data_IF_336314146216
#
_entry.id   IF_336314146216
#
_cell.length_a   1.000
_cell.length_b   1.000
_cell.length_c   1.000
_cell.angle_alpha   90.00
_cell.angle_beta   90.00
_cell.angle_gamma   90.00
#
_symmetry.space_group_name_H-M   'P 1'
#
loop_
_entity.id
_entity.type
_entity.pdbx_description
1 polymer ?
#
# COMPACT_ATOMS: atom_id res chain seq x y z
N UNK A 1 0.79 17.83 -6.59
CA UNK A 1 -0.06 18.97 -5.84
C UNK A 1 0.83 18.89 -4.60
N UNK A 2 0.91 20.40 -4.04
CA UNK A 2 1.86 20.31 -3.18
C UNK A 2 1.38 21.70 -2.30
N UNK A 3 1.03 21.45 -0.93
CA UNK A 3 0.49 22.27 0.16
C UNK A 3 1.58 22.54 0.97
N UNK A 4 1.41 23.76 1.38
CA UNK A 4 2.18 24.08 2.76
C UNK A 4 0.80 23.72 3.99
N UNK A 5 1.42 23.12 4.78
CA UNK A 5 0.30 22.86 5.83
C UNK A 5 1.30 22.81 6.79
N UNK A 6 0.99 23.43 7.98
CA UNK A 6 1.50 23.84 9.79
C UNK A 6 1.21 22.69 10.81
N UNK A 7 2.76 22.15 10.97
CA UNK A 7 2.57 21.03 12.04
C UNK A 7 3.03 21.97 13.63
N UNK A 8 1.55 21.50 14.58
CA UNK A 8 1.87 22.27 16.06
C UNK A 8 2.75 22.28 16.33
N UNK A 9 2.71 22.62 17.48
CA UNK A 9 3.92 21.94 18.54
C UNK A 9 3.86 20.69 19.06
N UNK A 10 2.57 20.57 19.60
CA UNK A 10 2.41 18.58 19.72
C UNK A 10 2.46 17.78 18.58
N UNK A 11 2.97 18.37 16.96
CA UNK A 11 3.02 17.46 16.20
C UNK A 11 2.00 16.75 15.44
N UNK A 12 0.60 17.93 15.75
CA UNK A 12 -0.39 17.80 14.87
C UNK A 12 -0.60 18.46 13.53
N UNK A 13 -1.24 17.88 12.59
CA UNK A 13 -0.95 18.68 11.01
C UNK A 13 -2.64 18.66 11.10
N UNK A 14 -3.68 19.41 10.93
CA UNK A 14 -5.03 19.30 9.72
C UNK A 14 -5.03 19.71 8.31
N UNK A 15 -5.54 18.17 8.20
CA UNK A 15 -5.54 17.35 6.78
C UNK A 15 -6.73 18.41 5.93
N UNK A 16 -6.29 19.33 5.07
CA UNK A 16 -7.21 20.51 4.40
C UNK A 16 -8.91 19.42 3.84
N UNK A 17 -10.25 19.86 3.68
CA UNK A 17 -10.42 19.49 3.69
C UNK A 17 -11.23 18.62 2.80
N UNK A 18 -10.63 19.58 1.13
CA UNK A 18 -10.37 18.87 0.07
C UNK A 18 -9.73 17.32 0.03
N UNK A 19 -8.31 17.24 0.36
CA UNK A 19 -7.86 16.23 0.58
C UNK A 19 -8.79 14.88 1.59
N UNK A 20 -9.52 15.61 2.70
CA UNK A 20 -9.92 14.44 3.53
C UNK A 20 -11.21 14.24 2.92
N UNK A 21 -11.74 14.42 1.95
CA UNK A 21 -13.11 14.30 0.87
C UNK A 21 -12.41 13.04 -0.19
N UNK A 22 -11.17 13.51 -0.74
CA UNK A 22 -10.53 12.12 -1.96
C UNK A 22 -10.20 11.47 -0.83
N UNK A 23 -9.98 11.30 0.33
CA UNK A 23 -9.38 10.49 0.99
C UNK A 23 -10.44 9.55 2.17
N UNK A 24 -12.07 9.69 1.56
CA UNK A 24 -12.73 9.02 2.45
C UNK A 24 -12.87 9.71 3.65
N UNK A 25 -12.13 10.36 4.40
CA UNK A 25 -11.86 10.94 5.64
C UNK A 25 -12.74 11.89 6.48
N UNK A 26 -14.09 11.97 5.77
CA UNK A 26 -14.71 13.81 6.25
C UNK A 26 -15.77 13.17 7.56
N UNK A 27 -15.30 11.63 7.85
CA UNK A 27 -16.44 11.41 9.43
C UNK A 27 -14.92 11.43 10.20
N UNK A 28 -13.90 11.72 9.91
CA UNK A 28 -12.41 11.18 10.68
C UNK A 28 -11.99 9.84 9.96
N UNK A 29 -11.16 9.54 10.79
CA UNK A 29 -10.35 8.33 10.48
C UNK A 29 -8.92 7.91 11.10
N UNK A 30 -8.07 6.76 10.42
CA UNK A 30 -7.09 6.51 10.26
C UNK A 30 -6.21 6.62 9.23
N UNK A 31 -4.83 7.04 9.80
CA UNK A 31 -3.77 6.43 7.94
C UNK A 31 -3.24 6.01 8.55
N UNK A 32 -2.19 5.45 7.94
CA UNK A 32 -0.78 4.91 7.78
C UNK A 32 -0.09 5.97 7.94
N UNK A 33 0.99 6.07 8.40
CA UNK A 33 2.31 6.51 8.27
C UNK A 33 3.37 6.25 8.34
N UNK A 34 4.32 6.20 6.57
CA UNK A 34 5.38 5.32 6.33
C UNK A 34 6.69 6.00 6.63
N UNK A 35 7.47 5.82 7.02
CA UNK A 35 8.85 6.64 7.07
C UNK A 35 9.44 6.14 5.90
N UNK A 36 10.11 7.12 5.22
CA UNK A 36 10.85 7.18 4.07
C UNK A 36 11.94 7.38 4.03
N UNK A 37 13.21 7.41 3.34
CA UNK A 37 14.10 7.98 3.14
C UNK A 37 14.21 9.39 2.78
N UNK A 38 13.25 9.73 1.66
CA UNK A 38 12.67 11.64 1.03
C UNK A 38 11.58 11.86 2.46
N UNK A 39 11.44 11.29 3.16
CA UNK A 39 10.15 11.89 4.67
C UNK A 39 9.13 10.97 4.62
N UNK A 40 7.62 11.82 4.84
CA UNK A 40 6.58 10.79 5.06
C UNK A 40 5.70 10.52 3.86
N UNK A 41 5.25 9.71 4.43
CA UNK A 41 4.06 9.45 3.45
C UNK A 41 2.55 8.61 3.83
N UNK A 42 1.68 9.91 3.69
CA UNK A 42 0.47 9.42 4.95
C UNK A 42 -0.84 8.57 3.41
N UNK A 43 -1.14 7.32 3.41
CA UNK A 43 -1.86 6.63 2.98
C UNK A 43 -3.18 6.04 3.73
N UNK A 44 -4.30 5.70 2.73
CA UNK A 44 -5.34 4.67 4.01
C UNK A 44 -5.03 3.41 3.71
N UNK A 45 -5.70 2.80 4.61
CA UNK A 45 -5.75 0.95 4.23
C UNK A 45 -5.32 1.00 3.03
N UNK A 46 -7.01 1.17 2.79
CA UNK A 46 -7.40 0.63 1.21
C UNK A 46 -6.23 1.12 0.12
N UNK A 47 -5.83 1.70 0.01
CA UNK A 47 -4.40 2.50 -0.91
C UNK A 47 -3.27 1.54 -0.89
N UNK A 48 -3.02 1.15 0.54
CA UNK A 48 -1.65 0.31 1.40
C UNK A 48 -2.07 -1.17 0.48
N UNK A 49 -3.70 -1.88 0.49
CA UNK A 49 -3.61 -3.08 0.26
C UNK A 49 -3.26 -2.93 -1.52
N UNK A 50 -4.64 -2.00 -1.99
CA UNK A 50 -4.28 -1.83 -3.46
C UNK A 50 -2.49 -1.48 -4.06
N UNK A 51 -1.39 -0.81 -3.40
CA UNK A 51 -0.71 -0.78 -3.56
C UNK A 51 0.53 -2.58 -3.59
N UNK A 52 0.26 -3.38 -2.35
CA UNK A 52 0.56 -4.55 -2.24
C UNK A 52 0.15 -5.34 -3.58
N UNK A 53 -1.12 -5.61 -3.73
CA UNK A 53 -1.47 -6.06 -4.57
C UNK A 53 -0.62 -5.80 -6.32
N UNK A 54 -1.15 -4.67 -6.39
CA UNK A 54 -0.48 -3.87 -7.62
C UNK A 54 1.11 -4.26 -7.56
N UNK A 55 1.96 -4.67 -6.12
CA UNK A 55 3.40 -5.00 -6.18
C UNK A 55 3.68 -6.84 -6.70
N UNK A 56 2.61 -7.67 -6.32
CA UNK A 56 2.08 -8.43 -6.55
C UNK A 56 1.95 -9.20 -7.83
N UNK A 57 0.78 -8.22 -8.65
CA UNK A 57 0.46 -8.88 -9.60
C UNK A 57 1.67 -8.63 -10.68
N UNK A 58 2.99 -7.71 -10.49
CA UNK A 58 3.92 -7.91 -11.15
C UNK A 58 4.71 -9.28 -11.52
N UNK A 59 4.61 -9.86 -10.18
CA UNK A 59 5.51 -10.88 -10.28
C UNK A 59 4.64 -12.25 -10.81
N UNK A 60 3.58 -11.95 -10.72
CA UNK A 60 2.29 -12.95 -10.94
C UNK A 60 2.08 -13.68 -12.32
N UNK A 61 2.66 -12.78 -12.89
CA UNK A 61 2.52 -13.66 -14.73
C UNK A 61 3.96 -14.42 -15.04
N UNK A 62 4.66 -14.89 -13.93
CA UNK A 62 5.83 -16.38 -14.09
C UNK A 62 4.54 -17.41 -14.56
N UNK A 63 4.99 -18.12 -15.59
CA UNK A 63 4.30 -19.53 -15.65
C UNK A 63 4.47 -21.01 -14.76
N UNK A 64 5.22 -20.40 -13.81
CA UNK A 64 6.08 -21.25 -12.57
C UNK A 64 5.09 -20.30 -11.03
N UNK A 65 4.05 -19.02 -11.31
CA UNK A 65 3.98 -18.03 -10.30
C UNK A 65 2.47 -18.89 -9.56
N UNK A 66 1.47 -20.21 -10.51
CA UNK A 66 0.92 -20.35 -9.90
C UNK A 66 0.99 -21.75 -8.69
N UNK A 67 0.23 -21.87 -7.78
CA UNK A 67 0.26 -22.67 -7.21
C UNK A 67 0.30 -24.20 -7.56
N UNK A 68 -0.39 -24.45 -8.70
CA UNK A 68 -0.29 -26.09 -9.37
C UNK A 68 0.80 -26.07 -10.10
N UNK A 69 1.33 -24.71 -10.62
CA UNK A 69 2.34 -25.14 -11.64
C UNK A 69 3.85 -25.41 -10.28
N UNK A 70 3.70 -24.99 -9.28
CA UNK A 70 4.60 -25.51 -7.89
C UNK A 70 4.16 -26.74 -7.88
N UNK A 71 3.30 -27.57 -7.44
CA UNK A 71 3.02 -28.79 -6.93
C UNK A 71 3.21 -29.96 -8.38
N UNK A 72 3.12 -29.17 -9.66
CA UNK A 72 3.41 -29.74 -10.64
C UNK A 72 5.13 -30.37 -10.67
N UNK A 73 6.00 -29.22 -10.67
CA UNK A 73 7.45 -29.63 -10.97
C UNK A 73 7.82 -29.91 -9.38
N UNK A 74 7.17 -30.18 -8.06
CA UNK A 74 7.89 -30.50 -7.12
C UNK A 74 7.92 -31.87 -7.27
N UNK A 75 6.41 -32.61 -8.06
CA UNK A 75 5.95 -34.00 -8.35
C UNK A 75 7.18 -34.39 -9.23
N UNK A 76 7.23 -33.68 -10.50
CA UNK A 76 8.82 -34.28 -11.85
C UNK A 76 9.58 -34.14 -10.45
N UNK A 77 10.28 -33.22 -10.28
CA UNK A 77 11.41 -33.62 -9.24
C UNK A 77 11.58 -34.46 -8.15
N UNK A 78 10.57 -35.05 -7.72
CA UNK A 78 10.20 -35.94 -6.75
C UNK A 78 10.74 -37.66 -6.96
N UNK A 79 10.33 -37.85 -8.82
CA UNK A 79 10.56 -38.99 -9.10
C UNK A 79 9.53 -40.06 -9.22
N UNK A 80 8.18 -39.33 -8.76
CA UNK A 80 6.85 -39.96 -8.97
C UNK A 80 5.82 -39.57 -10.02
#
# INVERSE_FOLDING_TARGET
MTLLVNITATGRMSLPAAIRKRLGLEGGGAVLLEETDEGVVLRTVTQAVARAQAIAKKYASHPDASVDAFLANRRADSGE
#
